data_IF_157014667692
#
_entry.id   IF_157014667692
#
_cell.length_a   1.000
_cell.length_b   1.000
_cell.length_c   1.000
_cell.angle_alpha   90.00
_cell.angle_beta   90.00
_cell.angle_gamma   90.00
#
_symmetry.space_group_name_H-M   'P 1'
#
loop_
_entity.id
_entity.type
_entity.pdbx_description
1 polymer ?
#
# COMPACT_ATOMS: atom_id res chain seq x y z
N UNK A 1 -23.86 22.06 -3.00
CA UNK A 1 -24.40 20.85 -2.13
C UNK A 1 -23.41 20.76 -0.61
N UNK A 2 -23.65 20.61 0.27
CA UNK A 2 -23.03 20.37 1.74
C UNK A 2 -21.41 19.80 1.28
N UNK A 3 -20.62 20.37 1.55
CA UNK A 3 -19.42 19.46 1.59
C UNK A 3 -19.44 17.92 2.38
N UNK A 4 -19.90 17.94 3.33
CA UNK A 4 -20.13 17.06 4.53
C UNK A 4 -20.84 16.03 3.35
N UNK A 5 -21.69 16.12 3.19
CA UNK A 5 -23.02 15.11 2.08
C UNK A 5 -22.32 14.89 1.33
N UNK A 6 -21.26 15.43 0.24
CA UNK A 6 -20.57 14.78 -0.88
C UNK A 6 -19.83 14.23 -0.36
N UNK A 7 -19.40 14.12 0.74
CA UNK A 7 -18.14 13.12 1.35
C UNK A 7 -18.91 12.28 2.24
N UNK A 8 -19.71 11.75 2.48
CA UNK A 8 -20.60 10.77 3.23
C UNK A 8 -20.74 9.86 1.79
N UNK A 9 -21.70 10.46 0.67
CA UNK A 9 -21.42 10.12 -0.56
C UNK A 9 -20.33 9.25 -0.70
N UNK A 10 -19.51 9.53 -1.39
CA UNK A 10 -18.05 8.77 -1.54
C UNK A 10 -18.10 8.17 -0.21
N UNK A 11 -17.73 8.35 0.79
CA UNK A 11 -17.33 6.61 2.04
C UNK A 11 -18.23 5.97 1.64
N UNK A 12 -19.79 5.77 1.65
CA UNK A 12 -20.33 4.75 1.16
C UNK A 12 -20.27 4.16 -0.14
N UNK A 13 -20.01 4.70 -1.55
CA UNK A 13 -19.73 4.74 -2.13
C UNK A 13 -18.67 3.62 -2.66
N UNK A 14 -17.56 4.13 -1.54
CA UNK A 14 -16.05 3.39 -1.61
C UNK A 14 -16.40 2.63 -0.36
N UNK A 15 -17.36 2.03 -0.11
CA UNK A 15 -17.33 1.15 1.39
C UNK A 15 -16.15 -0.08 1.60
N UNK A 16 -15.95 -0.38 0.64
CA UNK A 16 -15.53 -1.90 0.18
C UNK A 16 -13.80 -1.64 0.57
N UNK A 17 -13.42 -0.33 0.22
CA UNK A 17 -11.83 0.02 0.23
C UNK A 17 -11.77 0.98 1.50
N UNK A 18 -12.89 1.52 2.18
CA UNK A 18 -12.45 2.07 3.06
C UNK A 18 -11.90 1.28 4.38
N UNK A 19 -11.15 1.98 4.96
CA UNK A 19 -10.65 4.13 5.13
C UNK A 19 -10.31 4.25 3.97
N UNK A 20 -10.60 5.93 3.75
CA UNK A 20 -9.83 6.28 2.85
C UNK A 20 -9.26 7.15 3.33
N UNK A 21 -7.73 7.80 2.56
CA UNK A 21 -7.20 9.18 3.00
C UNK A 21 -8.18 10.75 2.52
N UNK A 22 -7.72 11.30 3.56
CA UNK A 22 -8.28 12.88 3.34
C UNK A 22 -8.18 13.60 1.94
N UNK A 23 -6.58 12.81 1.27
CA UNK A 23 -6.31 13.33 0.14
C UNK A 23 -7.13 12.60 -1.39
N UNK A 24 -6.94 10.99 -1.19
CA UNK A 24 -7.95 10.80 -2.02
C UNK A 24 -8.88 11.22 -2.13
N UNK A 25 -10.36 11.46 -0.84
CA UNK A 25 -11.38 11.89 -0.67
C UNK A 25 -11.52 13.80 -1.78
N UNK A 26 -10.62 14.16 -1.13
CA UNK A 26 -9.93 15.02 -1.92
C UNK A 26 -10.03 15.18 -3.57
N UNK A 27 -9.32 14.03 -4.15
CA UNK A 27 -9.32 13.60 -5.38
C UNK A 27 -10.68 13.75 -6.06
N UNK A 28 -11.06 12.74 -5.51
CA UNK A 28 -12.74 11.63 -5.75
C UNK A 28 -13.78 13.82 -5.69
N UNK A 29 -13.27 14.16 -5.10
CA UNK A 29 -14.59 15.55 -4.98
C UNK A 29 -13.91 16.36 -6.07
N UNK A 30 -12.66 16.70 -6.53
CA UNK A 30 -11.98 17.29 -7.48
C UNK A 30 -12.73 16.72 -9.04
N UNK A 31 -12.54 15.26 -9.01
CA UNK A 31 -13.02 14.73 -10.27
C UNK A 31 -14.54 14.96 -10.64
N UNK A 32 -15.17 14.42 -9.15
CA UNK A 32 -16.79 14.17 -9.49
C UNK A 32 -17.95 15.20 -8.73
N UNK A 33 -17.27 15.95 -8.30
CA UNK A 33 -18.05 16.92 -7.69
C UNK A 33 -18.37 18.55 -7.59
N UNK A 34 -17.30 18.85 -9.05
CA UNK A 34 -16.86 20.17 -9.20
C UNK A 34 -16.39 21.09 -7.77
N UNK A 35 -14.92 20.24 -7.16
CA UNK A 35 -14.53 20.79 -6.26
C UNK A 35 -12.94 21.39 -6.76
N UNK A 36 -12.56 22.63 -6.35
CA UNK A 36 -11.81 23.41 -6.88
C UNK A 36 -10.06 22.34 -6.48
N UNK A 37 -9.10 21.99 -7.33
CA UNK A 37 -8.12 21.67 -6.48
C UNK A 37 -7.41 22.53 -6.34
N UNK A 38 -7.38 23.05 -5.13
CA UNK A 38 -6.86 24.59 -4.59
C UNK A 38 -6.02 23.64 -2.89
N UNK A 39 -4.92 24.47 -2.69
CA UNK A 39 -4.63 24.06 -0.99
C UNK A 39 -5.56 24.71 -0.09
N UNK A 40 -6.33 25.64 -0.42
CA UNK A 40 -7.36 26.36 0.08
C UNK A 40 -8.31 25.40 0.65
N UNK A 41 -8.97 24.56 -0.52
CA UNK A 41 -9.50 24.06 -0.35
C UNK A 41 -9.32 22.57 0.30
N UNK A 42 -8.31 22.23 0.15
CA UNK A 42 -7.69 21.01 0.70
C UNK A 42 -7.85 20.93 2.25
N UNK A 43 -7.22 22.24 2.81
CA UNK A 43 -7.22 22.48 4.29
C UNK A 43 -8.69 22.53 4.83
N UNK A 44 -9.71 23.76 3.92
CA UNK A 44 -10.27 23.52 4.01
C UNK A 44 -11.53 22.14 4.20
N UNK A 45 -11.45 21.41 3.29
CA UNK A 45 -12.12 19.69 3.83
C UNK A 45 -11.49 19.14 4.89
N UNK A 46 -9.81 19.32 5.28
CA UNK A 46 -9.26 18.55 6.75
C UNK A 46 -10.22 19.08 7.94
N UNK A 47 -9.88 20.67 8.07
CA UNK A 47 -10.97 21.42 9.01
C UNK A 47 -12.69 20.58 9.43
N UNK A 48 -13.08 20.31 8.27
CA UNK A 48 -14.46 20.23 8.09
C UNK A 48 -14.69 18.94 8.30
N UNK A 49 -13.68 18.05 7.61
CA UNK A 49 -13.92 16.72 8.24
C UNK A 49 -13.60 16.21 9.54
N UNK A 50 -12.56 16.89 10.34
CA UNK A 50 -12.25 16.84 11.71
C UNK A 50 -13.34 17.26 12.69
N UNK A 51 -14.34 18.46 12.12
CA UNK A 51 -15.54 18.55 12.72
C UNK A 51 -16.65 17.41 13.05
N UNK A 52 -16.94 16.99 11.61
CA UNK A 52 -17.59 16.18 11.32
C UNK A 52 -17.26 14.89 11.87
N UNK A 53 -16.30 14.32 12.14
CA UNK A 53 -15.85 13.11 13.24
C UNK A 53 -16.17 13.41 14.27
N UNK A 54 -15.65 14.73 15.46
CA UNK A 54 -15.56 15.06 16.35
C UNK A 54 -17.15 15.27 16.81
N UNK A 55 -18.29 15.44 15.59
CA UNK A 55 -19.45 15.34 16.07
C UNK A 55 -20.44 14.21 15.49
N UNK A 56 -19.63 12.90 15.37
CA UNK A 56 -19.93 11.95 14.66
C UNK A 56 -21.05 11.51 13.88
N UNK A 57 -21.08 12.64 12.82
CA UNK A 57 -21.58 12.61 11.50
C UNK A 57 -20.89 11.57 10.69
N UNK A 58 -19.90 11.39 10.16
CA UNK A 58 -19.02 11.11 10.13
C UNK A 58 -18.29 9.76 11.05
N UNK A 59 -17.96 8.44 11.25
CA UNK A 59 -17.36 7.40 11.37
C UNK A 59 -15.80 7.40 11.18
N UNK A 60 -15.11 7.64 12.86
CA UNK A 60 -13.79 7.74 12.87
C UNK A 60 -13.35 7.04 12.34
N UNK A 61 -13.15 5.58 11.64
CA UNK A 61 -12.72 4.76 11.02
C UNK A 61 -13.34 4.54 9.47
N UNK A 62 -13.76 5.70 9.15
CA UNK A 62 -13.99 5.72 7.43
C UNK A 62 -13.09 6.61 6.77
N UNK A 63 -12.39 7.57 7.59
CA UNK A 63 -11.37 8.13 6.98
C UNK A 63 -10.03 7.91 7.75
N UNK A 64 -8.87 7.76 7.16
CA UNK A 64 -7.10 7.33 8.30
C UNK A 64 -6.87 8.99 7.90
N UNK A 65 -6.38 8.73 9.45
CA UNK A 65 -5.24 10.26 9.63
C UNK A 65 -4.17 9.24 10.37
N UNK A 66 -2.50 9.02 9.32
CA UNK A 66 -1.86 8.61 9.77
C UNK A 66 -0.72 9.24 10.65
N UNK A 67 -1.06 9.37 12.02
CA UNK A 67 -0.18 10.70 12.62
C UNK A 67 0.45 9.80 14.06
N UNK A 68 0.25 8.73 15.02
CA UNK A 68 0.66 8.16 15.92
C UNK A 68 0.27 6.80 15.83
N UNK A 69 1.59 6.49 15.92
CA UNK A 69 2.46 4.90 16.41
C UNK A 69 2.41 4.71 17.98
N UNK A 70 1.41 3.38 18.43
CA UNK A 70 1.45 3.51 19.32
C UNK A 70 2.06 1.83 19.55
N UNK A 71 3.21 1.39 20.11
CA UNK A 71 3.66 0.56 20.04
C UNK A 71 3.52 -0.17 21.86
N UNK A 72 2.60 -1.30 21.85
CA UNK A 72 2.60 -1.57 23.29
C UNK A 72 2.91 -3.12 23.42
N UNK A 73 3.32 -3.21 25.02
CA UNK A 73 3.78 -4.96 24.56
C UNK A 73 2.59 -5.88 24.69
N UNK A 74 2.83 -7.20 24.10
CA UNK A 74 2.24 -8.24 24.07
C UNK A 74 1.68 -8.25 25.78
N UNK A 75 0.55 -8.43 26.03
CA UNK A 75 -0.22 -8.92 27.37
C UNK A 75 -1.59 -9.32 27.79
N UNK A 76 -1.18 -10.41 28.35
CA UNK A 76 -2.82 -11.22 28.56
C UNK A 76 -3.47 -10.81 29.97
N UNK A 77 -4.61 -10.98 29.62
CA UNK A 77 -5.65 -10.76 31.30
C UNK A 77 -5.71 -11.75 31.72
N UNK A 78 -5.76 -13.19 31.39
CA UNK A 78 -5.80 -14.58 32.13
C UNK A 78 -5.09 -15.73 30.92
N UNK A 79 -5.34 -16.20 31.15
CA UNK A 79 -5.65 -17.93 30.43
C UNK A 79 -6.21 -17.56 29.54
N UNK A 80 -7.98 -17.75 29.57
CA UNK A 80 -8.38 -17.45 28.58
C UNK A 80 -8.61 -16.46 27.44
N UNK A 81 -8.06 -15.48 28.28
CA UNK A 81 -7.80 -14.44 26.93
C UNK A 81 -6.81 -14.95 26.06
N UNK A 82 -5.48 -15.58 26.06
CA UNK A 82 -4.70 -16.23 25.69
C UNK A 82 -5.31 -16.99 24.69
N UNK A 83 -6.02 -18.13 25.22
CA UNK A 83 -6.59 -19.22 24.33
C UNK A 83 -7.52 -19.01 23.85
N UNK A 84 -8.35 -18.11 24.01
CA UNK A 84 -9.14 -16.84 22.84
C UNK A 84 -8.41 -16.60 21.77
N UNK A 85 -7.08 -16.32 22.26
CA UNK A 85 -6.69 -15.72 20.32
C UNK A 85 -6.29 -16.40 19.82
N UNK A 86 -5.30 -17.74 20.38
CA UNK A 86 -4.83 -18.76 19.15
C UNK A 86 -5.92 -19.25 18.64
N UNK A 87 -7.05 -19.25 18.93
CA UNK A 87 -8.60 -19.49 18.56
C UNK A 87 -8.43 -18.93 17.31
N UNK A 88 -8.45 -17.56 17.57
CA UNK A 88 -8.95 -16.91 16.84
C UNK A 88 -7.67 -16.73 15.57
N UNK A 89 -6.21 -16.59 15.99
CA UNK A 89 -5.29 -16.47 14.86
C UNK A 89 -5.81 -18.21 14.22
N UNK A 90 -5.80 -19.30 14.65
CA UNK A 90 -5.92 -20.40 14.23
C UNK A 90 -7.18 -20.67 13.09
N UNK A 91 -8.50 -19.47 13.19
CA UNK A 91 -8.95 -19.55 11.60
C UNK A 91 -8.82 -18.57 10.99
N UNK A 92 -7.47 -17.95 10.99
CA UNK A 92 -7.12 -16.98 10.54
C UNK A 92 -5.93 -17.19 9.55
N UNK A 93 -5.25 -18.31 10.06
CA UNK A 93 -4.03 -19.23 10.11
C UNK A 93 -3.36 -19.02 8.33
N UNK A 94 -2.73 -18.61 7.81
CA UNK A 94 -2.50 -18.07 6.03
C UNK A 94 -0.72 -18.86 6.73
N UNK A 95 -0.79 -18.91 5.25
CA UNK A 95 0.86 -19.50 4.85
C UNK A 95 1.28 -18.51 4.18
N UNK A 96 2.44 -18.36 4.10
CA UNK A 96 3.56 -17.35 3.24
C UNK A 96 3.06 -18.02 1.62
N UNK A 97 2.14 -17.50 0.42
CA UNK A 97 1.86 -17.81 -0.36
C UNK A 97 2.98 -17.21 -1.50
N UNK A 98 3.72 -16.59 -1.20
CA UNK A 98 4.91 -16.68 -2.28
C UNK A 98 5.65 -17.66 -1.78
N UNK A 99 5.80 -18.36 -0.55
CA UNK A 99 6.87 -19.53 -0.60
C UNK A 99 6.85 -20.62 -1.97
N UNK A 100 7.90 -21.20 -2.41
CA UNK A 100 8.14 -21.74 -3.67
C UNK A 100 7.55 -20.51 -5.16
N UNK A 101 7.23 -19.83 -5.03
CA UNK A 101 7.07 -18.83 -6.25
C UNK A 101 8.68 -18.54 -6.93
N UNK A 102 8.50 -18.87 -8.36
CA UNK A 102 10.01 -18.47 -8.84
C UNK A 102 10.15 -16.70 -8.72
N UNK A 103 9.68 -16.16 -8.36
CA UNK A 103 10.14 -14.39 -8.24
C UNK A 103 9.81 -14.35 -6.79
N UNK A 104 10.17 -13.65 -5.52
CA UNK A 104 9.52 -12.83 -4.82
C UNK A 104 8.85 -11.86 -5.16
N UNK A 105 8.04 -11.27 -4.60
CA UNK A 105 7.63 -9.91 -5.01
C UNK A 105 7.48 -9.19 -3.90
N UNK A 106 7.75 -7.85 -3.99
CA UNK A 106 7.73 -6.60 -2.89
C UNK A 106 6.95 -5.50 -3.85
N UNK A 107 5.87 -4.76 -2.71
CA UNK A 107 5.66 -3.31 -3.79
C UNK A 107 6.12 -2.36 -3.13
N UNK A 108 6.55 -1.08 -3.30
CA UNK A 108 6.78 -0.40 -2.94
C UNK A 108 6.29 1.02 -2.97
N UNK A 109 6.10 1.77 -1.81
CA UNK A 109 5.20 2.76 -2.05
C UNK A 109 6.02 4.03 -1.79
N UNK A 110 6.24 4.88 -2.33
CA UNK A 110 6.40 6.78 -1.99
C UNK A 110 5.49 7.33 -0.83
N UNK A 111 4.08 7.05 -0.80
CA UNK A 111 3.67 7.74 0.00
C UNK A 111 3.49 7.17 0.85
N UNK A 112 3.99 7.60 1.98
CA UNK A 112 3.48 6.47 3.31
C UNK A 112 2.08 6.89 3.64
N UNK A 113 1.23 7.57 3.23
CA UNK A 113 0.10 7.48 3.71
C UNK A 113 -1.31 6.28 2.42
N UNK A 114 -0.21 5.52 1.46
CA UNK A 114 -0.90 4.50 1.11
C UNK A 114 -0.33 3.43 1.79
N UNK A 115 0.54 3.01 2.47
CA UNK A 115 1.20 1.88 2.75
C UNK A 115 0.08 0.86 3.70
N UNK A 116 -0.48 0.95 4.67
CA UNK A 116 -1.75 0.31 4.61
C UNK A 116 -2.81 0.29 3.81
N UNK A 117 -2.82 0.85 3.03
CA UNK A 117 -4.26 0.80 1.89
C UNK A 117 -3.47 -0.59 1.19
N UNK A 118 -2.24 -0.08 0.61
CA UNK A 118 -1.78 -1.21 -0.53
C UNK A 118 -1.06 -2.71 0.63
N UNK A 119 -1.18 -2.54 1.63
CA UNK A 119 -0.85 -3.69 2.14
C UNK A 119 -2.05 -4.59 2.04
N UNK A 120 -3.40 -4.11 2.20
CA UNK A 120 -4.09 -4.50 2.01
C UNK A 120 -4.48 -4.89 0.60
N UNK A 121 -4.24 -4.63 -0.48
CA UNK A 121 -4.55 -5.29 -1.58
C UNK A 121 -3.84 -6.01 -1.78
N UNK A 122 -2.60 -6.32 -1.22
CA UNK A 122 -1.32 -7.35 -1.91
C UNK A 122 -1.41 -8.64 -0.29
N UNK A 123 -2.37 -8.19 0.33
CA UNK A 123 -2.41 -9.12 1.69
C UNK A 123 -2.88 -10.91 1.15
N UNK A 124 -3.38 -11.13 0.19
CA UNK A 124 -4.12 -11.83 -0.53
C UNK A 124 -3.08 -12.67 -1.10
N UNK A 125 -1.58 -11.90 -1.04
CA UNK A 125 -1.11 -12.59 -2.68
C UNK A 125 0.34 -12.79 -1.26
N UNK A 126 0.22 -12.72 -0.09
CA UNK A 126 1.17 -12.22 1.45
C UNK A 126 2.62 -11.58 0.76
N UNK A 127 2.26 -10.14 -0.54
CA UNK A 127 3.72 -9.51 -1.29
C UNK A 127 3.52 -8.35 -0.23
N UNK A 128 4.76 -8.14 0.72
CA UNK A 128 5.09 -7.09 1.31
C UNK A 128 4.93 -5.71 0.60
N UNK A 129 4.40 -4.65 1.49
CA UNK A 129 4.51 -3.16 1.40
C UNK A 129 5.70 -2.60 2.18
N UNK A 130 6.67 -2.07 0.96
CA UNK A 130 7.81 -0.94 2.00
C UNK A 130 7.17 0.26 1.47
N UNK A 131 7.53 1.16 2.45
CA UNK A 131 6.87 2.80 1.90
C UNK A 131 9.09 3.35 2.40
N UNK A 132 9.41 4.53 1.47
CA UNK A 132 10.09 5.42 0.96
C UNK A 132 11.25 5.41 2.47
N UNK A 133 10.41 6.20 3.37
CA UNK A 133 10.96 6.80 4.42
C UNK A 133 11.82 5.19 5.19
N UNK A 134 11.46 4.33 4.95
CA UNK A 134 12.72 2.87 5.44
C UNK A 134 13.70 2.81 5.02
N UNK A 135 14.16 3.41 3.44
CA UNK A 135 15.27 3.83 2.61
C UNK A 135 16.08 4.60 2.98
N UNK A 136 15.66 4.99 3.60
CA UNK A 136 16.88 6.39 3.60
C UNK A 136 18.39 5.79 4.44
N UNK A 137 18.16 4.84 4.96
CA UNK A 137 19.27 4.59 5.82
C UNK A 137 20.37 3.65 5.71
N UNK A 138 21.45 3.59 5.42
CA UNK A 138 22.40 2.62 5.04
C UNK A 138 22.29 1.17 5.17
N UNK A 139 21.85 1.26 6.49
CA UNK A 139 21.66 -0.35 7.51
C UNK A 139 20.27 -0.56 6.81
N UNK A 140 19.27 0.04 6.25
CA UNK A 140 18.38 -0.37 6.16
C UNK A 140 17.84 -0.83 5.01
N UNK A 141 19.37 -0.73 3.89
CA UNK A 141 19.47 -0.99 2.44
C UNK A 141 20.53 -1.98 2.42
N UNK A 142 21.11 -2.47 3.41
CA UNK A 142 21.60 -3.71 3.71
C UNK A 142 21.57 -4.38 4.59
N UNK A 143 20.28 -4.10 5.18
CA UNK A 143 19.15 -5.23 5.61
C UNK A 143 18.44 -5.91 4.62
N UNK A 144 18.05 -4.98 3.63
CA UNK A 144 17.03 -4.93 2.67
C UNK A 144 17.81 -6.23 1.35
N UNK A 145 18.30 -5.89 1.26
CA UNK A 145 19.48 -6.56 0.51
C UNK A 145 20.04 -7.97 0.72
N UNK A 146 20.95 -8.01 1.90
CA UNK A 146 20.59 -9.63 2.72
C UNK A 146 19.15 -10.02 2.64
N UNK A 147 18.32 -9.62 3.46
CA UNK A 147 17.34 -10.49 3.38
C UNK A 147 16.42 -10.96 1.70
N UNK A 148 16.61 -10.13 0.65
CA UNK A 148 16.18 -9.94 -0.63
C UNK A 148 17.06 -11.31 -1.03
N UNK A 149 18.73 -11.54 -0.71
CA UNK A 149 19.40 -12.51 -1.06
C UNK A 149 19.18 -13.73 -0.87
N UNK A 150 18.12 -13.93 -0.12
CA UNK A 150 17.92 -15.17 0.25
C UNK A 150 16.42 -16.08 -0.38
N UNK A 151 16.14 -14.81 -1.45
CA UNK A 151 15.37 -15.51 -2.48
C UNK A 151 16.47 -15.59 -4.19
N UNK A 152 16.05 -16.41 -4.53
CA UNK A 152 16.74 -16.81 -6.40
C UNK A 152 16.43 -15.38 -6.90
N UNK A 153 15.07 -14.62 -7.16
CA UNK A 153 14.83 -13.58 -7.83
C UNK A 153 13.40 -12.82 -7.09
N UNK A 154 13.93 -11.27 -7.03
CA UNK A 154 12.76 -10.44 -6.15
C UNK A 154 12.37 -9.43 -7.02
N UNK A 155 11.34 -8.93 -7.46
CA UNK A 155 10.97 -7.88 -7.79
C UNK A 155 10.15 -7.09 -7.34
N UNK A 156 10.63 -5.53 -7.71
CA UNK A 156 9.68 -4.80 -6.92
C UNK A 156 8.78 -3.84 -7.28
N UNK A 157 7.61 -3.98 -7.49
CA UNK A 157 6.73 -3.32 -8.15
C UNK A 157 6.53 -1.96 -7.32
N UNK A 158 7.32 -0.55 -8.07
CA UNK A 158 6.97 0.64 -7.58
C UNK A 158 5.84 1.42 -8.11
N UNK A 159 5.36 2.08 -6.64
CA UNK A 159 4.16 3.15 -6.81
C UNK A 159 4.47 4.15 -6.00
N UNK A 160 5.20 5.19 -7.01
CA UNK A 160 5.71 6.58 -7.12
C UNK A 160 4.81 7.70 -7.56
N UNK A 161 5.07 9.10 -7.26
CA UNK A 161 4.64 10.10 -7.74
C UNK A 161 5.07 10.09 -9.00
N UNK A 162 4.82 10.47 -10.61
CA UNK A 162 5.14 11.01 -11.57
C UNK A 162 5.35 12.62 -11.80
N UNK A 163 7.08 12.43 -11.04
CA UNK A 163 7.28 13.90 -11.00
C UNK A 163 9.01 13.79 -10.94
N UNK A 164 9.82 14.57 -10.85
CA UNK A 164 11.48 14.52 -11.19
C UNK A 164 11.85 13.68 -9.82
N UNK A 165 11.56 13.49 -8.77
CA UNK A 165 12.00 12.45 -7.64
C UNK A 165 11.76 11.11 -7.54
N UNK A 166 10.06 11.05 -8.91
CA UNK A 166 9.69 9.59 -8.81
C UNK A 166 10.04 9.15 -10.00
N UNK A 167 10.13 9.74 -11.06
CA UNK A 167 11.22 8.87 -12.76
C UNK A 167 12.59 9.00 -12.16
N UNK A 168 13.31 9.36 -11.08
CA UNK A 168 14.53 9.34 -10.60
C UNK A 168 15.25 8.04 -10.00
N UNK A 169 13.88 7.92 -9.04
CA UNK A 169 13.94 7.25 -7.78
C UNK A 169 14.15 5.34 -8.98
N UNK A 170 12.91 5.34 -9.98
CA UNK A 170 12.82 3.69 -10.47
C UNK A 170 13.62 3.83 -11.40
N UNK A 171 14.67 4.73 -11.88
CA UNK A 171 15.56 4.46 -13.09
C UNK A 171 16.98 4.13 -12.40
N UNK A 172 17.61 4.21 -10.87
CA UNK A 172 18.50 4.06 -10.72
C UNK A 172 18.04 3.66 -8.78
N UNK A 173 18.16 1.90 -9.27
CA UNK A 173 18.81 1.66 -7.80
C UNK A 173 19.62 2.15 -7.33
N UNK A 174 19.81 2.45 -5.86
CA UNK A 174 20.80 3.40 -4.62
C UNK A 174 22.10 2.49 -5.09
N UNK A 175 22.81 3.57 -5.37
CA UNK A 175 24.55 2.74 -5.52
C UNK A 175 24.57 2.01 -4.13
N UNK A 176 24.50 2.24 -3.15
CA UNK A 176 24.50 1.58 -1.92
C UNK A 176 23.74 -0.02 -2.07
N UNK A 177 22.81 0.22 -1.98
CA UNK A 177 21.53 -1.09 -2.51
C UNK A 177 22.00 -2.28 -3.58
N UNK A 178 22.54 -1.66 -5.16
CA UNK A 178 22.97 -2.03 -6.03
C UNK A 178 24.87 -2.76 -4.97
N UNK A 179 25.51 -1.77 -4.67
CA UNK A 179 26.37 -2.75 -4.61
C UNK A 179 26.41 -3.85 -3.44
N UNK A 180 25.85 -3.87 -2.55
CA UNK A 180 25.17 -5.00 -1.08
C UNK A 180 24.20 -5.59 -1.80
N UNK A 181 23.67 -6.15 -3.05
CA UNK A 181 22.84 -6.88 -3.78
C UNK A 181 24.14 -7.73 -4.49
N UNK A 182 24.66 -6.99 -5.03
CA UNK A 182 25.98 -7.66 -5.90
C UNK A 182 26.84 -8.23 -4.96
N UNK A 183 26.87 -7.97 -3.54
CA UNK A 183 27.98 -8.20 -2.40
C UNK A 183 27.46 -9.66 -1.69
N UNK A 184 26.16 -9.59 -2.01
CA UNK A 184 25.06 -11.44 -1.67
C UNK A 184 25.10 -11.69 -2.97
N UNK A 185 25.32 -11.65 -4.04
CA UNK A 185 25.11 -12.56 -4.74
C UNK A 185 23.60 -12.23 -5.64
N UNK A 186 22.91 -11.78 -4.87
CA UNK A 186 21.18 -11.56 -5.63
C UNK A 186 20.61 -11.00 -6.81
N UNK A 187 19.71 -11.06 -7.13
CA UNK A 187 18.98 -10.86 -8.27
C UNK A 187 17.45 -9.92 -7.83
N UNK A 188 17.68 -7.88 -7.94
CA UNK A 188 16.75 -7.39 -7.53
C UNK A 188 16.29 -6.51 -9.03
N UNK A 189 15.19 -6.99 -9.17
CA UNK A 189 14.45 -6.27 -10.53
C UNK A 189 13.31 -4.96 -9.72
N UNK A 190 13.47 -3.96 -10.99
CA UNK A 190 12.44 -2.61 -10.11
C UNK A 190 11.72 -2.51 -11.58
N UNK A 191 10.11 -2.63 -11.20
CA UNK A 191 9.77 -2.24 -12.34
C UNK A 191 8.53 -1.17 -12.00
N UNK A 192 8.04 0.08 -12.39
CA UNK A 192 7.09 0.97 -12.07
C UNK A 192 6.14 0.55 -12.35
N UNK A 193 5.61 0.75 -11.78
CA UNK A 193 4.24 0.10 -11.77
C UNK A 193 2.65 1.06 -11.79
N UNK A 194 3.09 2.27 -11.21
CA UNK A 194 2.31 3.63 -11.02
C UNK A 194 2.91 4.79 -10.44
N UNK A 195 2.99 5.85 -11.05
CA UNK A 195 2.23 6.60 -11.96
C UNK A 195 3.14 6.23 -13.25
N UNK A 196 2.44 6.05 -14.04
CA UNK A 196 2.98 5.95 -15.83
C UNK A 196 2.57 6.99 -16.68
N UNK A 197 3.13 7.42 -17.73
CA UNK A 197 2.90 8.61 -18.63
C UNK A 197 1.35 8.06 -18.98
N UNK A 198 1.47 6.76 -19.82
CA UNK A 198 0.30 6.21 -20.02
C UNK A 198 -1.18 5.97 -19.11
N UNK A 199 -1.07 5.78 -17.86
CA UNK A 199 -1.80 5.61 -17.11
C UNK A 199 -2.50 7.21 -16.93
N UNK A 200 -1.08 8.26 -16.84
CA UNK A 200 -2.19 9.77 -16.79
C UNK A 200 -3.15 10.09 -18.26
N UNK A 201 -2.36 9.68 -19.17
CA UNK A 201 -3.86 10.01 -20.05
C UNK A 201 -4.64 8.98 -20.13
N UNK A 202 -4.65 7.91 -20.03
CA UNK A 202 -5.95 6.79 -20.18
C UNK A 202 -6.58 7.31 -18.67
N UNK A 203 -6.61 7.31 -17.61
CA UNK A 203 -7.36 8.06 -16.73
C UNK A 203 -7.33 9.01 -16.71
N UNK A 204 -7.35 10.36 -17.58
CA UNK A 204 -7.34 11.63 -17.04
C UNK A 204 -6.88 11.75 -15.88
N UNK A 205 -5.82 11.69 -15.09
CA UNK A 205 -5.31 11.95 -14.20
C UNK A 205 -5.21 13.34 -13.59
N UNK A 206 -5.27 13.88 -12.59
CA UNK A 206 -5.00 15.55 -12.38
C UNK A 206 -3.62 15.90 -12.63
N UNK A 207 -3.18 17.03 -13.48
CA UNK A 207 -1.52 17.15 -13.60
C UNK A 207 -1.55 18.22 -13.14
N UNK A 208 -0.36 18.61 -12.80
CA UNK A 208 -0.01 20.34 -12.04
C UNK A 208 1.95 20.04 -12.57
N UNK A 209 2.04 21.87 -13.03
CA UNK A 209 3.37 22.07 -13.18
C UNK A 209 4.50 21.45 -12.40
N UNK A 210 5.71 21.19 -12.57
CA UNK A 210 6.57 21.13 -11.42
C UNK A 210 7.54 21.80 -10.59
N UNK A 211 7.56 21.58 -9.01
CA UNK A 211 7.84 22.79 -8.11
C UNK A 211 8.94 23.74 -9.13
N UNK A 212 8.98 24.96 -8.75
CA UNK A 212 10.51 25.65 -9.53
C UNK A 212 11.65 25.72 -8.56
N UNK A 213 11.60 25.19 -7.61
CA UNK A 213 12.42 24.76 -6.11
C UNK A 213 12.50 23.31 -7.14
N UNK A 214 12.69 22.60 -7.31
CA UNK A 214 13.06 21.20 -7.97
C UNK A 214 14.11 21.38 -8.86
N UNK A 215 15.45 21.39 -8.65
CA UNK A 215 16.84 21.53 -9.77
C UNK A 215 16.89 20.45 -11.28
N UNK A 216 16.14 19.45 -10.76
CA UNK A 216 16.09 17.87 -11.58
C UNK A 216 15.82 18.13 -13.05
N UNK A 217 15.99 18.01 -13.83
CA UNK A 217 16.22 17.77 -15.21
C UNK A 217 14.66 16.78 -15.34
N UNK A 218 13.77 17.48 -15.47
CA UNK A 218 12.44 16.79 -15.74
C UNK A 218 11.67 17.95 -17.14
N UNK A 219 10.74 17.23 -17.88
CA UNK A 219 10.07 17.46 -18.84
C UNK A 219 8.34 16.98 -18.53
N UNK A 220 7.68 17.92 -18.31
CA UNK A 220 6.16 17.72 -18.69
C UNK A 220 5.35 17.97 -17.49
N UNK A 221 4.40 17.03 -17.01
CA UNK A 221 3.33 17.82 -15.90
C UNK A 221 3.78 16.66 -14.84
N UNK A 222 3.55 16.81 -13.27
CA UNK A 222 3.34 15.63 -11.94
C UNK A 222 2.31 15.19 -12.14
N UNK A 223 2.13 14.19 -11.38
CA UNK A 223 0.95 13.39 -11.43
C UNK A 223 0.91 12.83 -9.53
N UNK A 224 0.15 12.88 -8.89
CA UNK A 224 0.59 12.33 -7.89
C UNK A 224 0.14 10.71 -7.62
N UNK A 225 0.42 9.73 -7.03
CA UNK A 225 -0.15 8.13 -6.99
C UNK A 225 -1.77 7.96 -6.38
N UNK A 226 -1.84 8.98 -5.37
CA UNK A 226 -3.14 9.45 -4.97
C UNK A 226 -3.93 9.95 -5.25
N UNK A 227 -3.90 10.70 -6.32
CA UNK A 227 -4.74 10.70 -7.41
C UNK A 227 -5.79 9.26 -8.41
N UNK A 228 -4.77 8.66 -8.49
CA UNK A 228 -5.21 7.49 -9.07
C UNK A 228 -6.58 6.66 -8.45
N UNK A 229 -7.75 6.66 -8.85
CA UNK A 229 -8.85 6.20 -8.01
C UNK A 229 -8.60 4.53 -7.58
N UNK A 230 -8.85 5.22 -6.19
CA UNK A 230 -8.64 3.65 -5.45
C UNK A 230 -8.79 2.43 -6.02
N UNK A 231 -9.96 2.47 -6.21
CA UNK A 231 -10.36 0.85 -7.16
C UNK A 231 -9.53 0.68 -7.95
N UNK A 232 -9.30 1.88 -9.38
CA UNK A 232 -8.38 1.58 -10.10
C UNK A 232 -6.84 1.26 -9.84
N UNK A 233 -6.51 1.58 -8.50
CA UNK A 233 -5.54 1.67 -7.79
C UNK A 233 -5.18 0.03 -7.88
N UNK A 234 -6.07 -0.17 -6.97
CA UNK A 234 -6.25 -1.82 -6.33
C UNK A 234 -6.13 -2.84 -7.62
N UNK A 235 -7.29 -2.88 -8.69
CA UNK A 235 -6.87 -3.50 -9.96
C UNK A 235 -5.89 -3.44 -11.03
N UNK A 236 -4.85 -2.78 -10.80
CA UNK A 236 -3.30 -2.55 -11.07
C UNK A 236 -2.78 -3.23 -10.35
N UNK A 237 -2.81 -3.13 -8.80
CA UNK A 237 -1.81 -3.65 -8.09
C UNK A 237 -1.93 -5.36 -8.04
N UNK A 238 -3.37 -5.89 -8.16
CA UNK A 238 -3.80 -7.39 -8.05
C UNK A 238 -3.58 -8.06 -9.58
N UNK A 239 -3.89 -7.42 -10.89
CA UNK A 239 -3.44 -7.57 -12.00
C UNK A 239 -2.09 -8.14 -12.33
N UNK A 240 -1.57 -7.08 -11.55
CA UNK A 240 0.25 -6.92 -11.63
C UNK A 240 0.95 -8.15 -11.07
N UNK A 241 -0.11 -8.51 -9.63
CA UNK A 241 0.63 -9.51 -8.63
C UNK A 241 0.42 -10.82 -9.56
N UNK A 242 -1.30 -10.85 -9.87
CA UNK A 242 -1.52 -12.08 -10.55
C UNK A 242 -1.03 -12.63 -11.90
N UNK A 243 -0.44 -11.63 -12.45
CA UNK A 243 0.57 -11.83 -13.70
C UNK A 243 1.97 -12.69 -13.51
N UNK A 244 2.46 -12.53 -12.10
CA UNK A 244 3.92 -12.79 -11.50
C UNK A 244 3.72 -13.94 -10.90
N UNK A 245 2.66 -14.16 -10.44
CA UNK A 245 2.32 -15.76 -8.94
C UNK A 245 2.05 -17.14 -10.55
N UNK A 246 2.70 -18.15 -10.38
CA UNK A 246 2.94 -18.91 -10.73
C UNK A 246 1.45 -19.63 -9.76
N UNK A 247 -0.06 -19.91 -10.52
CA UNK A 247 -1.10 -20.32 -10.44
C UNK A 247 -0.91 -21.28 -9.54
N UNK A 248 -0.57 -22.25 -10.09
CA UNK A 248 -0.46 -24.13 -10.10
C UNK A 248 0.18 -24.10 -8.83
N UNK A 249 1.50 -23.09 -8.13
CA UNK A 249 1.89 -23.08 -6.98
C UNK A 249 0.95 -22.34 -5.68
N UNK A 250 0.43 -21.68 -5.93
CA UNK A 250 -0.35 -20.67 -5.79
C UNK A 250 -1.48 -21.28 -5.20
N UNK A 251 -2.44 -22.31 -6.33
CA UNK A 251 -3.47 -22.84 -5.95
C UNK A 251 -3.38 -23.78 -5.07
N UNK A 252 -2.06 -24.52 -5.37
CA UNK A 252 -1.63 -25.40 -3.93
C UNK A 252 -1.39 -25.12 -2.53
N UNK A 253 -0.54 -24.04 -2.38
CA UNK A 253 -0.45 -23.06 -0.97
C UNK A 253 -1.76 -22.74 -0.44
N UNK A 254 -2.60 -22.38 -1.28
CA UNK A 254 -4.29 -22.37 -0.68
C UNK A 254 -4.54 -23.53 0.12
N UNK A 255 -4.61 -25.07 -0.97
CA UNK A 255 -5.61 -25.87 -0.35
C UNK A 255 -4.85 -26.70 0.71
N UNK A 256 -3.41 -26.30 0.38
CA UNK A 256 -2.52 -26.29 1.64
C UNK A 256 -2.68 -25.80 3.51
N UNK A 257 -2.88 -24.20 3.01
CA UNK A 257 -3.69 -23.59 4.40
C UNK A 257 -4.88 -23.85 4.62
N UNK A 258 -5.34 -24.56 3.56
CA UNK A 258 -6.72 -25.01 4.46
C UNK A 258 -7.03 -26.11 5.05
N UNK A 259 -6.26 -26.61 4.78
CA UNK A 259 -6.34 -28.15 5.34
C UNK A 259 -5.42 -28.12 6.66
N UNK A 260 -4.26 -27.53 6.95
CA UNK A 260 -3.95 -26.83 8.41
C UNK A 260 -4.53 -26.11 9.10
N UNK A 261 -5.19 -24.84 8.40
CA UNK A 261 -6.61 -24.36 9.25
C UNK A 261 -7.87 -24.87 10.24
N UNK A 262 -8.57 -26.46 8.98
CA UNK A 262 -8.81 -27.05 9.87
C UNK A 262 -8.64 -27.90 10.80
N UNK A 263 -7.30 -28.63 10.11
CA UNK A 263 -6.61 -29.15 11.34
C UNK A 263 -6.43 -28.48 12.89
N UNK A 264 -6.22 -27.06 12.52
CA UNK A 264 -5.07 -26.13 13.88
C UNK A 264 -6.40 -25.82 14.66
N UNK A 265 -8.00 -25.67 13.92
CA UNK A 265 -8.84 -25.21 14.52
C UNK A 265 -9.65 -26.24 15.53
N UNK A 266 -9.67 -27.27 14.97
CA UNK A 266 -10.05 -28.76 15.69
C UNK A 266 -8.98 -29.10 16.57
N UNK A 267 -7.62 -28.64 16.22
CA UNK A 267 -6.79 -29.50 17.79
C UNK A 267 -6.96 -27.83 18.60
N UNK A 268 -7.20 -26.45 18.49
CA UNK A 268 -7.45 -25.40 19.35
C UNK A 268 -8.88 -25.26 20.03
N UNK A 269 -9.20 -25.89 19.17
CA UNK A 269 -10.95 -26.15 19.89
C UNK A 269 -10.88 -27.48 21.27
N UNK A 270 -10.02 -28.31 21.34
CA UNK A 270 -9.85 -29.08 22.09
C UNK A 270 -8.73 -28.34 23.34
N UNK A 271 -8.19 -28.10 23.35
CA UNK A 271 -7.70 -26.88 24.65
C UNK A 271 -8.79 -26.10 25.13
#
# INVERSE_FOLDING_TARGET
MDLVQNVKSILRDYSDIAPLTLRQVFYILFSDYDFEKTEKNYKRLCETMNRARRAQIIDMDEIRDDGLTKESPERWEDEDHILTTFRSYGSRFRLDRQQNQPIHLMVWCEARGMLTQLARYCEDYSVPVLSSGGFDSVTTKHNFARDACDYERVEILHIGDHDPSGVHMCSSLDEDLTAFVEYYGGQIEVTRLAVTPDQIGDLRLPTAPPKRTDNRSFEGMTTQAEAIPPRTLKDIVQDALSARIDQGIFEETLAQEADIRASLTKKLARL
#
